data_IF_243135131837
#
_entry.id   IF_243135131837
#
_cell.length_a   1.000
_cell.length_b   1.000
_cell.length_c   1.000
_cell.angle_alpha   90.00
_cell.angle_beta   90.00
_cell.angle_gamma   90.00
#
_symmetry.space_group_name_H-M   'P 1'
#
loop_
_entity.id
_entity.type
_entity.pdbx_description
1 polymer ?
#
# COMPACT_ATOMS: atom_id res chain seq x y z
N UNK A 1 20.88 11.82 -4.50
CA UNK A 1 19.03 11.57 -4.93
C UNK A 1 18.27 12.45 -4.37
N UNK A 2 17.27 12.84 -4.96
CA UNK A 2 16.45 14.44 -4.54
C UNK A 2 15.26 13.50 -3.54
N UNK A 3 15.13 13.82 -2.94
CA UNK A 3 13.56 13.59 -1.54
C UNK A 3 12.58 13.21 -2.87
N UNK A 4 11.91 13.73 -3.39
CA UNK A 4 10.98 13.30 -4.43
C UNK A 4 11.37 12.51 -5.03
N UNK A 5 12.72 12.15 -5.61
CA UNK A 5 13.48 10.80 -6.25
C UNK A 5 12.71 9.78 -5.13
N UNK A 6 12.89 9.81 -4.09
CA UNK A 6 12.89 8.54 -2.96
C UNK A 6 11.37 8.65 -2.48
N UNK A 7 10.54 9.41 -2.36
CA UNK A 7 9.40 9.41 -2.19
C UNK A 7 8.39 8.82 -3.52
N UNK A 8 8.92 9.25 -4.71
CA UNK A 8 8.16 8.42 -5.90
C UNK A 8 8.31 6.86 -6.02
N UNK A 9 9.99 6.39 -5.32
CA UNK A 9 10.23 4.74 -5.42
C UNK A 9 9.36 4.44 -4.68
N UNK A 10 9.12 4.73 -3.27
CA UNK A 10 8.45 4.47 -2.38
C UNK A 10 6.96 4.00 -2.83
N UNK A 11 6.68 5.05 -3.02
CA UNK A 11 5.04 5.32 -3.69
C UNK A 11 5.01 4.26 -4.69
N UNK A 12 5.85 3.96 -5.94
CA UNK A 12 5.69 2.81 -7.13
C UNK A 12 5.57 1.30 -6.15
N UNK A 13 6.34 1.36 -5.23
CA UNK A 13 6.22 0.00 -4.61
C UNK A 13 4.78 0.21 -3.34
N UNK A 14 4.40 0.83 -2.87
CA UNK A 14 3.40 1.04 -2.13
C UNK A 14 2.21 0.85 -3.01
N UNK A 15 2.31 1.32 -4.06
CA UNK A 15 1.07 0.55 -5.10
C UNK A 15 1.37 -0.08 -5.94
N UNK A 16 2.26 -1.06 -6.17
CA UNK A 16 2.28 -2.35 -6.03
C UNK A 16 2.06 -3.43 -5.07
N UNK A 17 2.37 -2.74 -3.69
CA UNK A 17 1.70 -3.67 -2.91
C UNK A 17 -0.11 -3.38 -2.93
N UNK A 18 -0.70 -2.72 -3.20
CA UNK A 18 -2.11 -2.25 -3.04
C UNK A 18 -2.57 -3.39 -4.29
N UNK A 19 -2.04 -3.32 -5.43
CA UNK A 19 -2.58 -4.17 -6.74
C UNK A 19 -2.27 -5.68 -5.90
N UNK A 20 -1.33 -5.81 -5.34
CA UNK A 20 -1.62 -6.99 -5.03
C UNK A 20 -2.52 -8.07 -4.05
N UNK A 21 -2.57 -7.35 -3.21
CA UNK A 21 -3.93 -7.48 -2.49
C UNK A 21 -4.85 -7.00 -3.00
N UNK A 22 -5.60 -6.06 -4.18
CA UNK A 22 -6.31 -6.37 -4.42
C UNK A 22 -6.78 -7.73 -5.37
N UNK A 23 -5.72 -7.84 -5.89
CA UNK A 23 -5.67 -9.14 -6.95
C UNK A 23 -5.99 -10.32 -5.66
N UNK A 24 -5.24 -10.75 -4.95
CA UNK A 24 -5.45 -11.60 -3.80
C UNK A 24 -7.07 -11.19 -2.91
N UNK A 25 -7.30 -10.70 -2.59
CA UNK A 25 -9.05 -10.11 -2.31
C UNK A 25 -9.77 -10.59 -3.44
N UNK A 26 -9.76 -10.75 -4.46
CA UNK A 26 -10.25 -10.93 -5.77
C UNK A 26 -10.42 -12.27 -5.99
N UNK A 27 -9.44 -13.38 -5.47
CA UNK A 27 -9.75 -14.88 -5.49
C UNK A 27 -10.40 -15.30 -4.60
N UNK A 28 -10.16 -14.49 -3.56
CA UNK A 28 -10.60 -15.08 -2.16
C UNK A 28 -11.98 -14.59 -1.98
N UNK A 29 -12.88 -14.14 -3.04
CA UNK A 29 -14.04 -13.80 -2.71
C UNK A 29 -14.76 -14.69 -3.66
N UNK A 30 -14.14 -15.62 -4.82
CA UNK A 30 -14.54 -16.89 -4.68
C UNK A 30 -14.42 -18.02 -4.12
N UNK A 31 -13.62 -18.23 -3.17
CA UNK A 31 -13.61 -18.82 -2.43
C UNK A 31 -14.37 -18.85 -0.74
N UNK A 32 -14.73 -20.17 -0.68
CA UNK A 32 -15.76 -20.56 0.63
C UNK A 32 -15.14 -19.87 2.00
N UNK A 33 -16.18 -18.98 2.85
CA UNK A 33 -15.96 -18.29 4.02
C UNK A 33 -15.59 -19.11 4.97
N UNK A 34 -15.86 -20.21 5.00
CA UNK A 34 -15.16 -21.22 6.10
C UNK A 34 -14.07 -21.78 5.83
N UNK A 35 -13.86 -22.08 4.39
CA UNK A 35 -12.55 -22.76 4.47
C UNK A 35 -10.84 -21.81 4.49
N UNK A 36 -10.51 -23.03 5.24
CA UNK A 36 -9.55 -22.84 5.83
C UNK A 36 -8.39 -22.47 5.79
N UNK A 37 -7.77 -21.20 5.94
CA UNK A 37 -6.39 -20.59 5.14
C UNK A 37 -5.20 -19.94 5.96
N UNK A 38 -4.35 -19.88 5.96
CA UNK A 38 -2.41 -20.38 6.54
C UNK A 38 -2.00 -19.32 6.61
N UNK A 39 -1.87 -18.01 7.28
CA UNK A 39 -0.84 -17.50 7.22
C UNK A 39 0.52 -17.74 7.63
N UNK A 40 1.63 -17.46 7.08
CA UNK A 40 3.28 -17.74 7.55
C UNK A 40 3.54 -16.23 8.22
N UNK A 41 3.95 -16.48 9.45
CA UNK A 41 4.22 -15.28 10.27
C UNK A 41 5.70 -15.90 10.98
N UNK A 42 6.87 -15.38 10.96
CA UNK A 42 7.34 -16.00 11.46
C UNK A 42 8.21 -17.46 11.27
N UNK A 43 8.02 -17.74 10.24
CA UNK A 43 7.82 -19.52 10.06
C UNK A 43 6.75 -20.08 10.69
N UNK A 44 6.18 -19.74 11.63
CA UNK A 44 5.01 -20.28 12.21
C UNK A 44 3.71 -20.54 10.98
N UNK A 45 3.39 -21.36 10.57
CA UNK A 45 1.83 -21.04 10.00
C UNK A 45 0.64 -21.08 11.04
N UNK A 46 -0.12 -19.91 11.02
CA UNK A 46 -1.29 -19.72 11.62
C UNK A 46 -2.90 -19.78 10.86
N UNK A 47 -3.60 -20.57 11.36
CA UNK A 47 -4.14 -21.16 10.74
C UNK A 47 -5.93 -19.97 10.83
N UNK A 48 -6.50 -19.66 9.92
CA UNK A 48 -7.67 -18.72 9.88
C UNK A 48 -8.55 -19.03 8.96
N UNK A 49 -9.62 -18.76 8.84
CA UNK A 49 -11.03 -18.85 7.80
C UNK A 49 -10.62 -17.48 6.93
N UNK A 50 -11.39 -18.13 5.40
CA UNK A 50 -11.04 -17.25 4.94
C UNK A 50 -12.22 -15.42 5.11
N UNK A 51 -13.03 -15.72 5.50
CA UNK A 51 -13.68 -14.68 6.34
C UNK A 51 -12.77 -13.58 7.31
N UNK A 52 -12.28 -14.13 8.02
CA UNK A 52 -11.12 -13.42 8.90
C UNK A 52 -9.73 -13.19 8.23
N UNK A 53 -9.47 -14.29 7.06
CA UNK A 53 -8.27 -13.45 6.53
C UNK A 53 -8.24 -12.16 5.18
N UNK A 54 -9.98 -12.12 4.85
CA UNK A 54 -10.35 -11.23 3.56
C UNK A 54 -10.22 -10.01 4.86
N UNK A 55 -11.32 -10.09 6.04
CA UNK A 55 -11.45 -8.92 6.38
C UNK A 55 -9.73 -8.14 7.30
N UNK A 56 -8.93 -8.76 7.60
CA UNK A 56 -7.72 -8.13 7.94
C UNK A 56 -6.88 -7.85 6.56
N UNK A 57 -7.13 -8.54 5.18
CA UNK A 57 -6.36 -7.71 4.07
C UNK A 57 -7.01 -6.66 3.85
N UNK A 58 -8.76 -6.73 3.57
CA UNK A 58 -9.16 -5.21 3.55
C UNK A 58 -8.74 -4.09 4.51
N UNK A 59 -8.77 -4.35 5.71
CA UNK A 59 -7.88 -3.50 6.66
C UNK A 59 -6.23 -3.14 6.12
N UNK A 60 -6.18 -4.03 6.09
CA UNK A 60 -4.52 -3.58 5.53
C UNK A 60 -4.39 -2.74 4.39
N UNK A 61 -5.53 -3.34 2.90
CA UNK A 61 -5.28 -2.20 2.02
C UNK A 61 -5.58 -0.60 2.23
N UNK A 62 -6.87 -0.81 3.11
CA UNK A 62 -7.39 0.41 3.37
C UNK A 62 -6.04 1.27 3.78
N UNK A 63 -4.82 0.73 4.76
CA UNK A 63 -4.15 1.79 5.73
C UNK A 63 -3.21 1.97 4.65
N UNK A 64 -2.82 0.87 3.90
CA UNK A 64 -1.87 1.28 2.37
C UNK A 64 -2.47 2.32 1.64
N UNK A 65 -3.60 2.07 1.25
CA UNK A 65 -4.60 3.65 0.33
C UNK A 65 -3.99 5.09 0.72
N UNK A 66 -4.12 4.97 2.13
CA UNK A 66 -4.26 6.29 3.26
C UNK A 66 -3.10 6.64 3.48
N UNK A 67 -1.78 5.40 3.48
CA UNK A 67 -0.38 6.13 3.61
C UNK A 67 0.03 6.74 1.90
N UNK A 68 -0.05 5.75 1.18
CA UNK A 68 -0.14 6.35 -0.52
C UNK A 68 -0.62 7.59 -0.94
N UNK A 69 -1.81 7.98 -0.12
CA UNK A 69 -2.53 9.87 0.22
C UNK A 69 -1.33 10.31 0.84
N UNK A 70 -1.12 9.78 1.63
CA UNK A 70 -0.48 10.88 2.86
C UNK A 70 1.05 11.25 1.98
N UNK A 71 2.47 10.03 1.35
CA UNK A 71 2.44 10.27 0.88
C UNK A 71 3.01 10.96 -0.45
N UNK A 72 1.88 11.13 -1.29
CA UNK A 72 1.60 11.90 -2.70
C UNK A 72 1.56 13.41 -2.47
N UNK A 73 0.84 13.59 -1.43
CA UNK A 73 0.85 15.12 -0.78
C UNK A 73 2.21 15.19 -0.33
N UNK A 74 3.28 14.59 0.56
CA UNK A 74 4.37 15.22 0.76
C UNK A 74 5.21 15.31 -0.25
N UNK A 75 5.10 14.49 -1.27
CA UNK A 75 6.11 14.60 -2.93
C UNK A 75 5.41 15.95 -3.26
N UNK A 76 4.39 16.28 -3.67
CA UNK A 76 3.56 17.33 -4.23
C UNK A 76 3.80 18.58 -3.76
N UNK A 77 3.70 18.67 -2.09
CA UNK A 77 4.42 19.68 -1.70
C UNK A 77 5.68 20.08 -1.74
N UNK A 78 6.89 19.04 -1.80
CA UNK A 78 7.85 18.91 -2.01
C UNK A 78 8.45 19.70 -3.69
N UNK A 79 7.88 19.05 -4.38
CA UNK A 79 7.78 19.78 -6.11
C UNK A 79 7.71 21.35 -6.32
N UNK A 80 6.24 21.36 -5.39
CA UNK A 80 5.94 22.97 -5.14
C UNK A 80 7.12 24.04 -4.78
N UNK A 81 7.96 23.50 -3.64
CA UNK A 81 8.88 23.96 -3.37
C UNK A 81 9.69 24.27 -4.01
N UNK A 82 10.51 23.12 -4.58
CA UNK A 82 11.33 23.38 -5.38
C UNK A 82 11.41 24.53 -6.70
N UNK A 83 9.97 23.77 -7.44
CA UNK A 83 9.34 25.34 -8.83
C UNK A 83 9.26 26.72 -8.20
N UNK A 84 8.98 26.75 -6.91
CA UNK A 84 9.09 28.18 -6.32
C UNK A 84 10.51 28.73 -5.93
N UNK A 85 11.40 27.81 -5.14
CA UNK A 85 13.16 28.55 -5.55
C UNK A 85 13.62 28.84 -6.98
N UNK A 86 13.14 27.76 -7.98
CA UNK A 86 13.38 28.31 -9.24
C UNK A 86 13.09 30.01 -9.80
N UNK A 87 11.96 30.40 -9.47
CA UNK A 87 11.22 31.32 -9.85
C UNK A 87 11.56 32.52 -8.91
N UNK A 88 12.19 32.19 -8.02
CA UNK A 88 12.73 33.53 -7.02
C UNK A 88 13.94 34.45 -7.43
N UNK A 89 14.77 33.64 -8.68
CA UNK A 89 16.43 33.52 -8.65
C UNK A 89 16.21 34.80 -10.03
N UNK A 90 15.12 35.44 -10.52
CA UNK A 90 14.87 36.18 -11.78
C UNK A 90 14.64 37.19 -11.85
#
# INVERSE_FOLDING_TARGET
MSEVFALSTKLNEVQSEIKELELVLSTLKEADESRKCFRMVGGVLVERTVKEVTGALEQSKTAMVAASEQLTKQRDELLAKDNKAATATA
#
